data_IF_734874284842
#
_entry.id   IF_734874284842
#
_cell.length_a   1.000
_cell.length_b   1.000
_cell.length_c   1.000
_cell.angle_alpha   90.00
_cell.angle_beta   90.00
_cell.angle_gamma   90.00
#
_symmetry.space_group_name_H-M   'P 1'
#
loop_
_entity.id
_entity.type
_entity.pdbx_description
1 polymer ?
#
# COMPACT_ATOMS: atom_id res chain seq x y z
N UNK A 1 -1.13 40.12 -11.59
CA UNK A 1 -0.09 39.77 -10.96
C UNK A 1 -0.15 39.62 -9.38
N UNK A 2 -0.44 37.87 -9.55
CA UNK A 2 -0.09 37.49 -8.12
C UNK A 2 0.45 36.35 -8.10
N UNK A 3 2.06 36.52 -7.62
CA UNK A 3 2.63 34.69 -8.41
C UNK A 3 1.90 33.96 -7.44
N UNK A 4 1.91 32.56 -7.90
CA UNK A 4 1.75 31.37 -7.54
C UNK A 4 3.45 31.43 -6.85
N UNK A 5 2.86 30.76 -5.59
CA UNK A 5 4.86 30.05 -4.69
C UNK A 5 4.43 28.70 -5.01
N UNK A 6 4.93 28.02 -5.87
CA UNK A 6 5.31 26.68 -5.07
C UNK A 6 5.88 26.29 -3.89
N UNK A 7 5.35 25.57 -2.72
CA UNK A 7 6.06 25.08 -1.53
C UNK A 7 7.00 24.02 -1.92
N UNK A 8 7.46 24.09 -2.60
CA UNK A 8 8.87 23.31 -2.48
C UNK A 8 9.32 23.21 -1.63
N UNK A 9 8.61 22.38 -0.24
CA UNK A 9 8.86 22.14 0.65
C UNK A 9 11.03 21.47 1.13
N UNK A 10 11.35 22.47 1.22
CA UNK A 10 12.92 21.43 1.79
C UNK A 10 12.90 21.06 3.13
N UNK A 11 12.59 19.61 2.82
CA UNK A 11 12.65 18.83 4.41
C UNK A 11 14.01 18.22 4.61
N UNK A 12 14.41 18.88 5.85
CA UNK A 12 16.06 18.05 5.68
C UNK A 12 15.64 17.04 7.12
N UNK A 13 16.76 15.90 6.80
CA UNK A 13 17.18 14.95 7.14
C UNK A 13 16.09 13.68 6.82
N UNK A 14 15.97 12.50 5.78
CA UNK A 14 15.57 11.17 5.41
C UNK A 14 15.37 10.56 6.75
N UNK A 15 14.89 10.19 7.28
CA UNK A 15 14.23 9.48 8.42
C UNK A 15 13.27 8.14 7.16
N UNK A 16 13.83 6.61 7.16
CA UNK A 16 13.52 5.91 6.88
C UNK A 16 12.89 4.21 7.59
N UNK A 17 11.83 4.02 7.85
CA UNK A 17 11.81 3.00 8.67
C UNK A 17 11.59 1.90 7.52
N UNK A 18 12.24 0.65 8.38
CA UNK A 18 12.90 -0.93 7.75
C UNK A 18 12.47 -2.00 8.63
N UNK A 19 11.65 -2.89 7.69
CA UNK A 19 11.69 -4.35 8.78
C UNK A 19 12.57 -4.81 8.47
N UNK A 20 13.07 -6.04 9.75
CA UNK A 20 13.80 -6.86 9.05
C UNK A 20 13.31 -8.22 10.00
N UNK A 21 12.76 -9.42 8.98
CA UNK A 21 12.40 -11.02 9.72
C UNK A 21 13.27 -11.37 8.72
N UNK A 22 14.27 -12.94 9.69
CA UNK A 22 14.83 -13.69 8.33
C UNK A 22 14.05 -14.97 9.06
N UNK A 23 13.03 -15.70 7.78
CA UNK A 23 12.64 -16.88 8.40
C UNK A 23 13.58 -17.68 8.26
N UNK A 24 14.67 -17.97 9.04
CA UNK A 24 15.57 -18.92 9.11
C UNK A 24 16.52 -19.10 10.24
N UNK A 25 16.06 -20.12 11.23
CA UNK A 25 16.63 -20.88 12.09
C UNK A 25 16.62 -20.50 13.65
N UNK A 26 15.92 -19.76 14.06
CA UNK A 26 15.30 -19.89 15.13
C UNK A 26 13.80 -20.29 15.75
N UNK A 27 13.78 -21.52 16.33
CA UNK A 27 12.78 -22.02 17.07
C UNK A 27 11.31 -21.86 16.77
N UNK A 28 10.47 -22.37 16.28
CA UNK A 28 8.87 -21.77 16.63
C UNK A 28 8.19 -21.23 17.76
N UNK A 29 9.06 -20.45 17.97
CA UNK A 29 8.49 -19.81 19.59
C UNK A 29 9.78 -19.23 20.37
N UNK A 30 9.19 -17.53 19.86
CA UNK A 30 9.60 -16.30 20.80
C UNK A 30 10.33 -15.19 20.43
N UNK A 31 10.01 -14.87 18.59
CA UNK A 31 10.10 -13.51 18.06
C UNK A 31 9.12 -12.53 18.00
N UNK A 32 8.65 -12.03 18.68
CA UNK A 32 7.82 -11.23 18.33
C UNK A 32 8.44 -10.07 17.14
N UNK A 33 7.92 -9.78 16.14
CA UNK A 33 9.02 -8.88 14.90
C UNK A 33 8.91 -7.62 15.73
N UNK A 34 9.96 -6.83 14.77
CA UNK A 34 10.19 -5.70 14.87
C UNK A 34 10.38 -4.60 13.79
N UNK A 35 9.96 -3.15 13.86
CA UNK A 35 10.60 -2.04 12.71
C UNK A 35 11.61 -1.21 13.33
N UNK A 36 12.28 -0.89 12.54
CA UNK A 36 13.75 -0.04 12.92
C UNK A 36 13.89 1.01 12.05
N UNK A 37 13.89 2.20 12.91
CA UNK A 37 13.92 3.89 12.48
C UNK A 37 15.72 3.68 11.96
N UNK A 38 15.94 4.04 10.75
CA UNK A 38 16.99 4.39 10.02
C UNK A 38 17.35 5.67 9.78
N UNK A 39 18.23 6.90 10.04
CA UNK A 39 18.58 8.06 9.86
C UNK A 39 19.56 8.17 9.14
N UNK A 40 19.74 8.62 7.61
CA UNK A 40 20.84 9.33 6.77
C UNK A 40 21.47 10.29 7.13
N UNK A 41 22.99 10.67 7.80
CA UNK A 41 23.64 11.14 7.63
C UNK A 41 25.18 11.23 7.10
N UNK A 42 25.47 12.28 6.62
CA UNK A 42 26.49 12.30 5.36
C UNK A 42 26.75 10.83 4.61
N UNK A 43 25.52 11.03 3.70
CA UNK A 43 25.33 9.58 2.75
C UNK A 43 24.97 8.14 3.44
N UNK A 44 25.57 8.23 4.78
CA UNK A 44 25.47 6.74 5.26
C UNK A 44 23.98 6.74 6.13
N UNK A 45 23.40 5.69 6.28
CA UNK A 45 22.06 5.28 6.57
C UNK A 45 22.92 4.54 8.02
N UNK A 46 22.01 4.50 9.37
CA UNK A 46 22.82 4.40 10.46
C UNK A 46 20.95 4.37 11.21
N UNK A 47 21.10 2.66 11.79
CA UNK A 47 19.54 2.68 12.68
C UNK A 47 20.10 3.48 14.24
N UNK A 48 18.77 4.17 14.40
CA UNK A 48 18.91 5.05 15.22
C UNK A 48 17.56 4.54 16.42
N UNK A 49 16.83 3.26 16.30
CA UNK A 49 15.78 2.94 17.04
C UNK A 49 15.36 1.85 16.36
N UNK A 50 14.63 0.83 17.25
CA UNK A 50 14.23 -0.50 17.20
C UNK A 50 12.63 -0.10 17.90
N UNK A 51 11.60 -0.30 17.15
CA UNK A 51 10.24 -0.54 17.52
C UNK A 51 9.42 -1.91 18.21
N UNK A 52 8.96 -1.69 18.91
CA UNK A 52 8.14 -3.27 19.44
C UNK A 52 6.98 -2.68 19.71
N UNK A 53 5.91 -3.50 20.06
CA UNK A 53 4.52 -3.44 20.64
C UNK A 53 5.11 -3.29 21.88
N UNK A 54 4.12 -2.78 22.79
CA UNK A 54 4.47 -3.41 24.46
C UNK A 54 4.27 -4.33 25.01
N UNK A 55 3.60 -5.07 24.39
CA UNK A 55 2.88 -6.20 24.94
C UNK A 55 3.46 -7.60 23.65
N UNK A 56 4.20 -8.15 23.12
CA UNK A 56 4.08 -9.05 22.34
C UNK A 56 3.08 -10.62 22.72
N UNK A 57 2.30 -10.13 22.07
CA UNK A 57 1.63 -11.99 22.09
C UNK A 57 2.08 -13.02 21.30
N UNK A 58 2.70 -13.99 22.06
CA UNK A 58 3.51 -14.89 21.46
C UNK A 58 2.83 -15.36 19.98
N UNK A 59 3.37 -15.07 19.04
CA UNK A 59 3.10 -15.20 17.25
C UNK A 59 2.02 -13.83 16.61
N UNK A 60 2.23 -12.79 17.19
CA UNK A 60 2.60 -11.68 16.24
C UNK A 60 3.56 -11.63 16.48
N UNK A 61 3.56 -11.04 14.31
CA UNK A 61 4.58 -10.56 13.37
C UNK A 61 4.89 -9.09 13.39
N UNK A 62 4.68 -8.11 14.06
CA UNK A 62 5.08 -6.98 13.87
C UNK A 62 6.36 -6.77 13.44
N UNK A 63 5.87 -5.42 12.60
CA UNK A 63 6.33 -5.09 11.64
C UNK A 63 6.42 -6.11 10.06
N UNK A 64 4.99 -6.77 10.03
CA UNK A 64 4.35 -7.02 8.88
C UNK A 64 4.37 -5.86 7.63
N UNK A 65 3.76 -4.40 7.63
CA UNK A 65 3.66 -3.34 7.20
C UNK A 65 4.38 -2.62 8.13
N UNK A 66 4.61 -0.99 7.04
CA UNK A 66 5.12 -0.06 8.27
C UNK A 66 5.13 1.03 7.02
N UNK A 67 4.38 1.74 7.59
CA UNK A 67 4.04 3.54 6.81
C UNK A 67 4.63 4.60 7.29
N UNK A 68 5.17 5.76 6.92
CA UNK A 68 5.78 7.01 7.69
C UNK A 68 5.33 8.09 6.59
N UNK A 69 4.79 9.27 7.82
CA UNK A 69 5.06 10.47 7.32
C UNK A 69 5.39 11.22 8.42
N UNK A 70 6.40 12.08 8.16
CA UNK A 70 6.62 13.38 9.37
C UNK A 70 7.22 12.49 10.26
N UNK A 71 6.43 12.65 11.38
CA UNK A 71 6.68 12.89 12.36
C UNK A 71 5.96 11.47 13.43
N UNK A 72 4.98 10.77 12.24
CA UNK A 72 4.12 9.63 12.42
C UNK A 72 4.76 8.40 12.18
N UNK A 73 4.70 7.36 12.60
CA UNK A 73 5.37 6.07 12.21
C UNK A 73 4.31 5.16 12.46
N UNK A 74 3.72 3.93 11.57
CA UNK A 74 2.54 3.52 11.22
C UNK A 74 3.02 1.92 10.95
N UNK A 75 2.74 0.76 12.19
CA UNK A 75 3.12 -0.26 12.12
C UNK A 75 1.96 -1.87 12.36
N UNK A 76 1.75 -2.36 11.46
CA UNK A 76 0.98 -3.55 11.77
C UNK A 76 1.38 -4.65 12.43
N UNK A 77 1.11 -5.61 13.52
CA UNK A 77 1.36 -7.04 14.00
C UNK A 77 0.28 -7.78 13.56
N UNK A 78 0.54 -8.38 12.15
CA UNK A 78 -0.43 -9.45 11.36
C UNK A 78 0.17 -10.76 10.98
N UNK A 79 -0.95 -11.89 11.04
CA UNK A 79 -0.67 -13.06 10.84
C UNK A 79 -1.32 -13.59 9.54
N UNK A 80 -0.76 -14.15 8.69
CA UNK A 80 -1.50 -14.65 7.97
C UNK A 80 -1.81 -15.41 7.94
N UNK A 81 -2.00 -16.54 8.77
CA UNK A 81 -1.78 -17.70 9.24
C UNK A 81 -3.07 -18.40 9.60
N UNK A 82 -3.86 -17.02 10.84
CA UNK A 82 -4.56 -17.71 11.16
C UNK A 82 -6.01 -16.64 11.80
N UNK A 83 -5.44 -15.33 10.69
CA UNK A 83 -6.44 -14.06 11.42
C UNK A 83 -5.91 -13.64 13.07
N UNK A 84 -5.34 -14.14 13.40
CA UNK A 84 -4.73 -14.04 14.85
C UNK A 84 -4.11 -12.90 15.67
N UNK A 85 -4.52 -12.28 16.47
CA UNK A 85 -3.27 -11.05 16.55
C UNK A 85 -3.27 -9.60 14.91
N UNK A 86 -3.68 -8.88 15.61
CA UNK A 86 -4.20 -7.85 14.63
C UNK A 86 -4.22 -6.63 15.45
N UNK A 87 -2.81 -5.94 15.34
CA UNK A 87 -2.33 -4.76 16.23
C UNK A 87 -1.93 -3.76 14.91
N UNK A 88 -2.59 -2.76 15.01
CA UNK A 88 -1.72 -1.37 14.29
C UNK A 88 -1.75 -0.19 15.38
N UNK A 89 0.21 -0.07 15.25
CA UNK A 89 0.78 0.81 16.17
C UNK A 89 1.11 1.78 15.91
N UNK A 90 0.79 2.94 16.46
CA UNK A 90 1.34 4.00 15.79
C UNK A 90 2.63 4.65 16.65
N UNK A 91 3.37 5.15 16.25
CA UNK A 91 4.50 5.94 16.58
C UNK A 91 4.61 7.18 16.35
N UNK A 92 4.82 7.95 17.38
CA UNK A 92 4.95 9.70 17.32
C UNK A 92 6.40 10.04 17.56
N UNK A 93 7.12 10.84 16.87
CA UNK A 93 8.33 11.45 17.30
C UNK A 93 8.90 12.74 18.47
N UNK A 94 9.53 12.23 19.47
CA UNK A 94 9.66 13.22 20.36
C UNK A 94 10.65 13.50 19.75
N UNK A 95 11.12 15.16 19.29
CA UNK A 95 12.58 15.17 19.01
C UNK A 95 13.30 14.45 18.19
N UNK A 96 14.05 13.34 18.87
CA UNK A 96 15.18 11.87 18.14
C UNK A 96 14.66 10.48 18.56
N UNK A 97 13.43 10.47 19.72
CA UNK A 97 12.62 9.55 19.83
C UNK A 97 11.79 9.16 19.67
N UNK A 98 11.51 7.54 18.90
CA UNK A 98 9.55 7.59 18.64
C UNK A 98 9.29 6.50 19.83
N UNK A 99 8.02 7.47 20.34
CA UNK A 99 7.22 6.97 21.18
C UNK A 99 6.07 6.16 20.72
N UNK A 100 5.93 5.21 21.19
CA UNK A 100 4.21 4.27 21.41
C UNK A 100 2.99 5.06 21.41
N UNK A 101 2.67 5.82 20.43
CA UNK A 101 1.28 6.83 21.09
C UNK A 101 0.10 6.77 21.31
N UNK A 102 0.08 5.03 20.02
CA UNK A 102 -1.59 4.44 19.90
C UNK A 102 -1.60 2.84 19.36
N UNK A 103 -2.12 2.07 20.24
CA UNK A 103 -2.70 0.98 19.15
C UNK A 103 -4.32 1.33 18.54
N UNK A 104 -4.66 0.99 17.36
CA UNK A 104 -5.84 1.33 16.67
C UNK A 104 -6.25 -0.17 16.55
N UNK A 105 -7.42 0.00 16.66
CA UNK A 105 -8.34 -1.41 16.93
C UNK A 105 -9.62 -0.53 15.66
N UNK A 106 -10.11 -1.39 15.12
CA UNK A 106 -11.84 -1.49 14.98
C UNK A 106 -12.94 -1.34 16.00
N UNK A 107 -13.54 -0.09 15.86
CA UNK A 107 -14.59 0.39 16.87
C UNK A 107 -15.99 -0.89 16.65
N UNK A 108 -16.23 -1.72 15.55
CA UNK A 108 -17.03 -2.39 15.85
C UNK A 108 -16.69 -3.96 16.11
N UNK A 109 -17.77 -5.03 16.51
CA UNK A 109 -17.29 -6.15 17.03
C UNK A 109 -17.38 -7.17 15.22
N UNK A 110 -16.46 -7.50 15.24
CA UNK A 110 -16.31 -8.47 14.08
C UNK A 110 -15.50 -9.19 13.88
N UNK A 111 -15.37 -10.24 12.77
CA UNK A 111 -14.14 -11.33 12.10
C UNK A 111 -13.72 -10.22 11.47
N UNK A 112 -12.33 -9.81 11.88
CA UNK A 112 -11.74 -8.83 12.03
C UNK A 112 -10.01 -9.30 10.51
N UNK A 113 -10.59 -10.52 10.43
CA UNK A 113 -9.42 -11.37 9.22
C UNK A 113 -8.57 -10.39 8.37
N UNK A 114 -7.78 -10.29 8.66
CA UNK A 114 -6.11 -9.50 7.68
C UNK A 114 -6.62 -7.66 8.30
N UNK A 115 -7.10 -7.72 9.57
CA UNK A 115 -6.98 -6.36 9.69
C UNK A 115 -4.89 -5.89 9.80
N UNK A 116 -4.97 -4.50 9.07
CA UNK A 116 -3.93 -4.48 9.66
C UNK A 116 -2.80 -5.04 8.19
N UNK A 117 -3.04 -5.69 7.22
CA UNK A 117 -2.64 -6.50 6.02
C UNK A 117 -2.13 -5.73 5.24
N UNK A 118 -2.43 -4.42 4.90
CA UNK A 118 -2.00 -2.93 4.20
C UNK A 118 -2.21 -1.82 5.12
N UNK A 119 -1.14 -0.68 5.09
CA UNK A 119 -1.93 0.52 5.77
C UNK A 119 -1.11 1.58 5.50
N UNK A 120 -1.30 2.81 5.40
CA UNK A 120 -0.41 3.84 4.91
C UNK A 120 -1.02 5.03 5.79
N UNK A 121 -0.22 6.06 5.77
CA UNK A 121 -0.83 7.02 6.79
C UNK A 121 -0.32 8.57 6.10
N UNK A 122 -0.92 9.56 6.00
CA UNK A 122 -0.86 11.13 5.15
C UNK A 122 -1.47 12.12 6.06
N UNK A 123 -0.20 12.56 7.28
CA UNK A 123 -0.30 13.72 7.72
C UNK A 123 -1.28 13.45 8.99
N UNK A 124 -2.73 13.71 9.23
CA UNK A 124 -3.26 13.18 10.51
C UNK A 124 -4.03 12.32 10.71
N UNK A 125 -4.26 11.41 9.23
CA UNK A 125 -4.93 10.47 9.01
C UNK A 125 -4.54 8.69 8.30
N UNK A 126 -4.91 8.34 8.91
CA UNK A 126 -4.30 6.63 8.84
C UNK A 126 -5.29 5.60 8.14
N UNK A 127 -4.64 4.75 6.92
CA UNK A 127 -5.98 4.10 6.02
C UNK A 127 -4.95 2.61 6.79
N UNK A 128 -5.98 1.39 7.20
CA UNK A 128 -6.18 0.61 7.68
C UNK A 128 -6.55 -0.82 6.35
N UNK A 129 -6.07 -1.46 5.44
CA UNK A 129 -7.08 -2.31 4.90
C UNK A 129 -7.03 -3.86 5.85
N UNK A 130 -8.09 -4.76 5.39
CA UNK A 130 -8.98 -5.67 6.34
C UNK A 130 -9.93 -6.59 5.10
N UNK A 131 -8.79 -7.16 3.80
CA UNK A 131 -9.66 -8.05 3.10
C UNK A 131 -10.38 -8.77 3.38
N UNK A 132 -10.13 -9.18 4.72
CA UNK A 132 -11.36 -10.92 5.15
C UNK A 132 -12.55 -10.50 6.00
N UNK A 133 -12.18 -9.30 6.19
CA UNK A 133 -13.91 -9.19 7.11
C UNK A 133 -15.05 -8.66 5.93
N UNK A 134 -15.84 -9.37 6.96
CA UNK A 134 -17.85 -9.41 6.09
C UNK A 134 -17.88 -7.83 5.90
N UNK A 135 -18.29 -7.05 4.43
CA UNK A 135 -18.60 -5.77 4.68
C UNK A 135 -20.13 -6.13 4.38
N UNK A 136 -20.82 -6.48 5.30
CA UNK A 136 -22.32 -6.80 5.34
C UNK A 136 -22.70 -7.60 4.39
N UNK A 137 -21.94 -8.02 3.20
CA UNK A 137 -22.60 -8.76 2.25
C UNK A 137 -22.10 -10.62 2.14
N UNK A 138 -20.94 -10.52 2.56
CA UNK A 138 -20.28 -12.16 2.75
C UNK A 138 -18.44 -12.14 3.32
N UNK A 139 -18.32 -13.09 3.65
CA UNK A 139 -16.82 -12.85 4.03
C UNK A 139 -15.85 -12.39 2.43
N UNK A 140 -14.78 -12.41 3.07
CA UNK A 140 -14.01 -12.24 2.18
C UNK A 140 -14.47 -10.67 0.72
N UNK A 141 -15.66 -10.14 1.26
CA UNK A 141 -15.77 -8.90 0.51
C UNK A 141 -15.08 -7.73 0.65
N UNK A 142 -14.20 -7.28 2.25
CA UNK A 142 -12.78 -6.81 2.10
C UNK A 142 -13.61 -5.08 2.63
N UNK A 143 -12.85 -4.49 3.50
CA UNK A 143 -13.24 -2.92 4.32
C UNK A 143 -11.62 -2.50 4.54
N UNK A 144 -11.93 -0.92 4.24
CA UNK A 144 -10.91 -0.19 5.03
C UNK A 144 -11.39 0.35 6.11
N UNK A 145 -10.60 0.90 6.83
CA UNK A 145 -10.61 1.84 8.52
C UNK A 145 -9.85 2.79 8.13
N UNK A 146 -10.55 4.07 8.33
CA UNK A 146 -9.76 5.56 8.69
C UNK A 146 -9.54 5.89 9.85
N UNK A 147 -8.53 6.18 10.56
CA UNK A 147 -8.30 6.23 11.90
C UNK A 147 -7.92 8.12 11.79
N UNK A 148 -8.71 8.96 12.39
CA UNK A 148 -8.16 10.63 12.65
C UNK A 148 -7.50 10.75 13.36
N UNK A 149 -6.80 11.69 13.95
CA UNK A 149 -5.59 11.99 14.40
C UNK A 149 -6.70 13.62 15.50
N UNK A 150 -7.66 13.32 16.30
CA UNK A 150 -8.41 14.48 17.12
C UNK A 150 -7.30 14.98 18.43
N UNK A 151 -8.08 15.95 19.43
CA UNK A 151 -7.21 16.29 20.18
C UNK A 151 -7.28 15.05 21.63
N UNK A 152 -8.09 13.92 21.63
CA UNK A 152 -7.77 13.15 22.42
C UNK A 152 -7.11 12.00 21.72
N UNK A 153 -6.14 12.10 20.85
CA UNK A 153 -5.65 11.00 20.22
C UNK A 153 -6.50 10.34 18.84
N UNK A 154 -5.39 9.61 18.36
CA UNK A 154 -6.41 8.82 16.88
C UNK A 154 -6.98 8.13 17.68
N UNK A 155 -8.26 8.06 16.80
CA UNK A 155 -9.76 7.32 16.61
C UNK A 155 -10.03 7.13 15.27
N UNK A 156 -10.58 5.95 15.12
CA UNK A 156 -11.60 5.15 14.17
C UNK A 156 -12.73 6.46 13.62
N UNK A 157 -12.20 7.23 12.42
CA UNK A 157 -13.61 7.90 11.68
C UNK A 157 -14.83 7.65 10.66
N UNK A 158 -14.22 6.83 10.24
CA UNK A 158 -15.14 5.72 9.15
C UNK A 158 -14.71 4.19 8.91
N UNK A 159 -15.45 3.77 8.31
CA UNK A 159 -15.17 2.28 8.01
C UNK A 159 -16.14 2.39 6.12
N UNK A 160 -14.88 2.87 5.31
CA UNK A 160 -15.18 2.48 3.95
C UNK A 160 -15.33 1.18 3.03
N UNK A 161 -16.42 1.05 2.56
CA UNK A 161 -16.87 -0.46 1.89
C UNK A 161 -16.66 0.20 0.24
N UNK A 162 -16.95 -0.28 -0.84
CA UNK A 162 -17.04 -0.59 -2.32
C UNK A 162 -18.48 -0.64 -2.42
N UNK A 163 -18.87 0.58 -3.15
CA UNK A 163 -20.38 0.63 -3.40
C UNK A 163 -21.24 -0.81 -4.04
N UNK A 164 -20.35 -1.49 -4.99
CA UNK A 164 -20.64 -2.74 -5.11
C UNK A 164 -20.08 -3.89 -4.82
N UNK A 165 -19.94 -3.61 -3.46
CA UNK A 165 -19.04 -4.96 -2.87
C UNK A 165 -19.73 -6.21 -2.88
N UNK A 166 -18.77 -7.20 -3.12
CA UNK A 166 -19.13 -8.66 -3.25
C UNK A 166 -18.31 -9.60 -2.46
N UNK A 167 -18.95 -10.54 -2.31
CA UNK A 167 -18.41 -11.86 -1.68
C UNK A 167 -17.12 -12.25 -2.37
N UNK A 168 -16.14 -12.25 -1.79
CA UNK A 168 -14.58 -12.72 -2.29
C UNK A 168 -14.22 -11.52 -3.02
N UNK A 169 -14.52 -10.11 -3.47
CA UNK A 169 -13.73 -8.69 -4.26
C UNK A 169 -12.36 -8.71 -3.44
N UNK A 170 -11.98 -8.79 -2.14
CA UNK A 170 -10.81 -8.79 -1.26
C UNK A 170 -10.71 -7.41 -1.14
N UNK A 171 -11.70 -6.36 -1.13
CA UNK A 171 -11.51 -4.94 -0.95
C UNK A 171 -10.69 -4.78 0.28
N UNK A 172 -9.40 -4.00 0.13
CA UNK A 172 -8.62 -3.50 1.11
C UNK A 172 -7.19 -4.81 1.09
N UNK A 173 -7.43 -5.27 0.21
CA UNK A 173 -6.33 -5.75 0.17
C UNK A 173 -4.65 -5.05 0.17
N UNK A 174 -4.82 -3.96 -0.24
CA UNK A 174 -3.73 -2.99 -0.81
C UNK A 174 -4.58 -1.48 -0.99
N UNK A 175 -3.73 -0.12 -0.07
CA UNK A 175 -4.54 0.72 0.48
C UNK A 175 -3.17 2.33 0.25
N UNK A 176 -3.71 3.07 -0.17
CA UNK A 176 -2.63 3.86 -0.24
C UNK A 176 -3.34 5.43 -0.26
N UNK A 177 -2.58 6.69 0.54
CA UNK A 177 -3.15 7.85 0.62
C UNK A 177 -2.21 8.83 0.66
N UNK A 178 -2.74 9.73 -0.17
CA UNK A 178 -2.05 11.02 -0.18
C UNK A 178 -2.80 12.25 0.50
N UNK A 179 -3.21 12.80 0.89
CA UNK A 179 -3.64 13.92 1.19
C UNK A 179 -5.17 13.98 1.70
N UNK A 180 -6.06 14.18 0.44
CA UNK A 180 -7.38 13.77 0.63
C UNK A 180 -7.63 12.77 -0.35
N UNK A 181 -7.13 11.98 -0.98
CA UNK A 181 -7.31 10.87 -1.88
C UNK A 181 -6.85 9.23 -1.32
N UNK A 182 -7.54 8.72 -0.94
CA UNK A 182 -7.35 7.35 -0.78
C UNK A 182 -7.65 5.99 -1.61
N UNK A 183 -6.88 5.73 -2.04
CA UNK A 183 -6.80 4.22 -3.00
C UNK A 183 -6.94 2.97 -2.34
N UNK A 184 -8.14 2.10 -2.94
CA UNK A 184 -8.43 0.51 -2.07
C UNK A 184 -8.17 -0.06 -3.19
N UNK A 185 -7.74 -1.19 -3.38
CA UNK A 185 -6.99 -2.48 -4.25
C UNK A 185 -8.11 -3.56 -4.00
N UNK A 186 -8.72 -3.97 -4.95
CA UNK A 186 -9.95 -5.24 -4.92
C UNK A 186 -9.51 -6.19 -5.85
N UNK A 187 -8.52 -7.22 -5.72
CA UNK A 187 -8.00 -7.49 -6.26
C UNK A 187 -8.43 -8.83 -7.38
N UNK A 188 -9.48 -9.58 -6.46
CA UNK A 188 -10.57 -10.49 -6.83
C UNK A 188 -12.10 -10.08 -7.63
N UNK A 189 -12.75 -8.91 -7.75
CA UNK A 189 -13.22 -8.46 -8.01
C UNK A 189 -13.21 -8.11 -9.42
N UNK A 190 -14.76 -8.53 -10.22
CA UNK A 190 -15.11 -9.52 -11.38
C UNK A 190 -15.21 -8.70 -12.51
N UNK A 191 -15.14 -7.22 -12.47
CA UNK A 191 -15.99 -6.13 -13.31
C UNK A 191 -15.39 -6.21 -14.66
N UNK A 192 -13.82 -6.95 -14.70
CA UNK A 192 -13.24 -6.88 -16.04
C UNK A 192 -13.09 -8.78 -16.60
N UNK A 193 -13.68 -9.52 -15.55
CA UNK A 193 -13.26 -11.02 -15.95
C UNK A 193 -13.37 -11.35 -14.24
N UNK A 194 -13.73 -12.68 -14.15
CA UNK A 194 -12.91 -13.65 -13.05
C UNK A 194 -12.02 -13.52 -12.44
N UNK A 195 -11.72 -12.71 -10.94
CA UNK A 195 -10.79 -12.36 -10.18
C UNK A 195 -9.86 -11.40 -11.12
N UNK A 196 -10.16 -10.72 -12.37
CA UNK A 196 -9.47 -9.55 -13.16
C UNK A 196 -8.61 -8.86 -12.28
N UNK A 197 -9.99 -8.23 -11.43
CA UNK A 197 -9.69 -6.80 -9.81
C UNK A 197 -9.69 -5.41 -10.17
N UNK A 198 -10.05 -5.04 -9.44
CA UNK A 198 -10.32 -3.75 -9.45
C UNK A 198 -9.52 -2.54 -8.59
N UNK A 199 -9.16 -1.60 -8.62
CA UNK A 199 -8.83 -0.59 -7.64
C UNK A 199 -10.25 0.78 -7.38
N UNK A 200 -10.49 1.16 -6.31
CA UNK A 200 -11.38 2.34 -6.27
C UNK A 200 -10.52 3.50 -5.17
N UNK A 201 -10.90 4.59 -5.74
CA UNK A 201 -10.60 5.78 -5.23
C UNK A 201 -11.69 6.62 -4.57
N UNK A 202 -11.18 6.64 -3.17
CA UNK A 202 -12.41 7.80 -2.00
C UNK A 202 -11.53 9.11 -2.22
N UNK A 203 -12.48 10.41 -2.29
CA UNK A 203 -11.99 11.49 -1.66
C UNK A 203 -12.55 11.83 -1.01
N UNK A 204 -11.83 12.87 0.00
CA UNK A 204 -11.98 13.70 1.04
C UNK A 204 -13.66 14.43 0.70
N UNK A 205 -15.02 14.21 1.39
CA UNK A 205 -16.45 15.02 1.55
C UNK A 205 -16.82 15.03 3.00
N UNK A 206 -16.56 16.61 3.42
CA UNK A 206 -17.45 17.16 4.30
C UNK A 206 -18.72 16.38 4.47
N UNK A 207 -19.39 16.46 3.17
CA UNK A 207 -20.93 16.48 3.13
C UNK A 207 -21.00 14.77 2.87
N UNK A 208 -20.34 13.37 2.45
CA UNK A 208 -20.54 12.20 3.02
C UNK A 208 -20.40 11.80 4.20
N UNK A 209 -21.44 10.87 4.85
CA UNK A 209 -21.16 10.08 6.03
C UNK A 209 -19.37 9.73 6.06
N UNK A 210 -18.95 9.99 6.90
CA UNK A 210 -17.77 9.65 7.66
C UNK A 210 -16.51 10.42 6.72
N UNK A 211 -17.07 11.30 6.23
CA UNK A 211 -15.77 12.29 5.49
C UNK A 211 -15.27 11.97 4.15
N UNK A 212 -16.00 10.84 3.78
CA UNK A 212 -15.27 10.19 2.74
C UNK A 212 -16.35 9.94 1.08
N UNK A 213 -16.61 9.80 0.18
CA UNK A 213 -17.30 9.36 -1.05
C UNK A 213 -16.16 8.51 -1.86
N UNK A 214 -16.84 7.68 -2.45
CA UNK A 214 -16.46 6.71 -3.44
C UNK A 214 -16.19 7.24 -4.67
N UNK A 215 -15.21 7.92 -5.08
CA UNK A 215 -15.14 8.66 -6.06
C UNK A 215 -14.97 8.09 -7.63
N UNK A 216 -14.66 7.15 -7.93
CA UNK A 216 -14.10 6.13 -8.73
C UNK A 216 -14.16 4.15 -8.81
N UNK A 217 -14.14 3.50 -9.97
CA UNK A 217 -13.99 2.25 -9.87
C UNK A 217 -12.92 2.49 -10.82
N UNK A 218 -11.73 2.03 -10.64
CA UNK A 218 -10.73 1.86 -12.11
C UNK A 218 -10.71 0.73 -12.08
N UNK A 219 -10.68 -0.03 -13.35
CA UNK A 219 -10.54 -1.22 -14.20
C UNK A 219 -9.14 -1.14 -15.37
N UNK A 220 -9.01 -2.73 -15.13
CA UNK A 220 -7.42 -2.46 -16.27
C UNK A 220 -8.30 -2.71 -17.77
N UNK A 221 -7.72 -1.73 -18.36
CA UNK A 221 -7.74 -2.25 -20.26
C UNK A 221 -7.18 -3.37 -20.51
N UNK A 222 -6.28 -3.75 -19.89
CA UNK A 222 -5.45 -4.90 -20.69
C UNK A 222 -4.93 -5.62 -19.32
N UNK A 223 -6.31 -5.81 -18.71
CA UNK A 223 -5.73 -7.41 -17.52
C UNK A 223 -6.90 -8.16 -17.68
N UNK A 224 -6.98 -9.47 -18.00
CA UNK A 224 -7.96 -10.27 -18.03
C UNK A 224 -8.37 -11.54 -16.51
N UNK A 225 -8.77 -12.28 -16.62
CA UNK A 225 -9.05 -13.47 -15.82
C UNK A 225 -7.88 -13.48 -14.73
N UNK A 226 -7.85 -13.39 -13.30
CA UNK A 226 -6.90 -13.25 -12.75
C UNK A 226 -5.93 -12.81 -12.80
N UNK A 227 -5.36 -11.90 -13.41
CA UNK A 227 -4.38 -11.08 -13.57
C UNK A 227 -4.43 -10.19 -12.68
N UNK A 228 -5.11 -10.23 -11.39
CA UNK A 228 -5.16 -9.36 -10.14
C UNK A 228 -4.95 -8.01 -10.17
N UNK A 229 -5.27 -6.89 -10.87
CA UNK A 229 -5.43 -5.43 -10.88
C UNK A 229 -5.98 -5.23 -9.62
N UNK A 230 -4.94 -4.31 -9.39
CA UNK A 230 -5.12 -3.38 -7.73
C UNK A 230 -4.70 -4.21 -6.73
N UNK A 231 -3.49 -5.86 -6.93
CA UNK A 231 -3.01 -6.32 -6.24
C UNK A 231 -1.99 -5.40 -4.82
N UNK A 232 -1.80 -4.38 -5.93
CA UNK A 232 -0.87 -3.48 -4.99
C UNK A 232 -1.16 -2.14 -5.57
N UNK A 233 -1.50 -1.26 -4.73
CA UNK A 233 -1.56 0.70 -5.39
C UNK A 233 -0.68 1.56 -4.26
N UNK A 234 -1.09 2.41 -5.50
CA UNK A 234 0.92 3.98 -4.62
C UNK A 234 -0.38 4.66 -5.03
N UNK A 235 -0.24 5.83 -4.22
CA UNK A 235 -0.63 7.56 -4.85
C UNK A 235 0.67 8.58 -4.39
N UNK A 236 0.38 9.79 -5.22
CA UNK A 236 1.02 10.98 -4.16
C UNK A 236 -0.30 12.04 -4.29
N UNK A 237 -1.59 11.70 -4.79
CA UNK A 237 -2.79 12.37 -4.90
C UNK A 237 -3.29 12.80 -6.27
N UNK A 238 -2.07 12.80 -6.86
CA UNK A 238 -2.63 13.14 -8.44
C UNK A 238 -2.31 12.07 -9.35
N UNK A 239 -1.65 11.38 -8.87
CA UNK A 239 -1.01 10.13 -9.76
C UNK A 239 -1.42 8.66 -9.04
N UNK A 240 -2.07 7.62 -9.55
CA UNK A 240 -2.46 6.28 -8.98
C UNK A 240 -1.33 5.34 -9.73
N UNK A 241 -0.81 4.34 -9.04
CA UNK A 241 -0.03 3.11 -9.58
C UNK A 241 -0.37 2.08 -9.30
N UNK A 242 -0.75 1.46 -10.11
CA UNK A 242 -1.24 0.21 -9.88
C UNK A 242 -1.15 -1.08 -10.20
N UNK A 243 -0.74 -2.21 -9.78
CA UNK A 243 0.32 -3.61 -9.82
C UNK A 243 -1.11 -4.28 -10.12
N UNK A 244 -0.54 -5.10 -11.58
CA UNK A 244 -1.36 -6.37 -11.34
C UNK A 244 -0.30 -7.66 -11.94
N UNK A 245 0.49 -8.14 -10.97
CA UNK A 245 1.41 -8.75 -11.27
C UNK A 245 1.14 -10.27 -11.93
N UNK A 246 0.13 -10.81 -12.54
CA UNK A 246 -0.51 -11.94 -12.87
C UNK A 246 -0.35 -11.56 -14.32
N UNK A 247 -0.56 -10.51 -14.70
CA UNK A 247 -0.50 -10.15 -16.51
C UNK A 247 0.24 -10.93 -17.37
N UNK A 248 0.07 -12.08 -18.13
CA UNK A 248 0.94 -12.92 -18.81
C UNK A 248 1.63 -12.23 -19.66
N UNK A 249 2.68 -12.17 -20.72
CA UNK A 249 3.11 -11.85 -21.91
C UNK A 249 2.45 -12.14 -22.80
N UNK A 250 2.57 -11.50 -24.14
CA UNK A 250 1.99 -11.56 -25.52
C UNK A 250 3.43 -13.07 -25.92
N UNK A 251 4.45 -13.52 -25.61
CA UNK A 251 5.73 -14.38 -25.59
C UNK A 251 4.66 -15.69 -24.30
N UNK A 252 4.07 -16.88 -24.87
CA UNK A 252 3.63 -17.49 -24.20
C UNK A 252 4.28 -18.21 -23.37
N UNK A 253 5.80 -18.07 -23.25
CA UNK A 253 6.75 -18.63 -23.03
C UNK A 253 7.41 -17.91 -21.57
N UNK A 254 6.50 -16.84 -21.04
CA UNK A 254 6.57 -15.84 -20.09
C UNK A 254 5.52 -15.56 -19.43
N UNK A 255 5.15 -16.58 -18.50
CA UNK A 255 3.86 -16.05 -17.78
C UNK A 255 3.68 -15.32 -16.35
N UNK A 256 3.05 -14.76 -16.26
CA UNK A 256 2.73 -13.72 -15.09
C UNK A 256 4.12 -12.72 -15.02
N UNK A 257 4.15 -12.11 -16.20
CA UNK A 257 5.52 -10.89 -16.57
C UNK A 257 5.00 -9.66 -15.58
N UNK A 258 3.89 -9.50 -15.05
CA UNK A 258 3.23 -8.17 -14.40
C UNK A 258 3.27 -7.21 -15.38
N UNK A 259 2.23 -6.88 -14.75
CA UNK A 259 1.92 -4.82 -15.62
C UNK A 259 1.93 -4.03 -14.31
N UNK A 260 2.28 -3.07 -14.48
CA UNK A 260 1.94 -1.29 -13.84
C UNK A 260 1.01 -0.53 -14.46
N UNK A 261 -0.17 -0.28 -14.38
CA UNK A 261 -1.29 0.79 -15.17
C UNK A 261 -1.09 2.27 -14.10
N UNK A 262 -0.90 3.39 -14.70
CA UNK A 262 -0.67 4.44 -14.59
C UNK A 262 -1.91 5.49 -14.51
N UNK A 263 -2.87 6.28 -13.69
CA UNK A 263 -3.69 6.93 -13.68
C UNK A 263 -3.13 8.61 -13.20
N UNK A 264 -4.03 8.99 -13.62
CA UNK A 264 -3.37 11.04 -13.57
C UNK A 264 -5.18 11.32 -13.43
N UNK A 265 -5.02 12.39 -12.45
CA UNK A 265 -6.38 12.75 -12.32
C UNK A 265 -6.70 13.96 -13.27
N UNK A 266 -7.58 14.28 -13.59
CA UNK A 266 -8.15 14.65 -15.04
C UNK A 266 -9.58 16.33 -14.24
N UNK A 267 -9.37 17.16 -15.16
CA UNK A 267 -10.92 17.51 -14.34
C UNK A 267 -12.19 16.82 -14.99
N UNK A 268 -12.14 15.71 -15.30
CA UNK A 268 -13.18 14.58 -15.85
C UNK A 268 -13.79 13.33 -14.81
N UNK A 269 -12.52 13.24 -13.70
CA UNK A 269 -11.88 12.34 -13.18
C UNK A 269 -10.30 11.73 -13.24
N UNK A 270 -10.31 10.17 -13.47
CA UNK A 270 -8.87 9.44 -13.97
C UNK A 270 -9.03 9.27 -14.54
N UNK A 271 -7.66 9.58 -15.89
CA UNK A 271 -7.27 8.86 -16.94
C UNK A 271 -6.28 8.10 -16.68
N UNK A 272 -6.45 7.13 -17.37
CA UNK A 272 -5.13 5.42 -17.40
C UNK A 272 -4.17 6.60 -18.58
N UNK A 273 -2.96 6.99 -17.98
CA UNK A 273 -2.21 7.75 -19.08
C UNK A 273 -0.81 6.70 -19.29
N UNK A 274 -0.56 5.55 -18.73
CA UNK A 274 0.65 4.81 -19.45
C UNK A 274 0.13 3.19 -18.71
N UNK A 275 1.36 2.41 -19.35
CA UNK A 275 0.86 0.76 -18.86
C UNK A 275 2.39 0.75 -19.03
N UNK A 276 2.99 -0.20 -17.97
CA UNK A 276 4.44 -0.52 -17.67
C UNK A 276 4.71 -1.88 -17.28
N UNK A 277 5.47 -2.08 -18.63
CA UNK A 277 6.27 -3.95 -17.60
C UNK A 277 8.11 -4.03 -17.94
N UNK A 278 8.24 -5.17 -17.35
CA UNK A 278 9.73 -5.04 -17.09
C UNK A 278 10.36 -4.85 -18.29
N UNK A 279 11.81 -3.75 -18.56
CA UNK A 279 12.35 -3.74 -19.84
C UNK A 279 13.47 -4.91 -20.08
N UNK A 280 13.26 -5.80 -19.28
CA UNK A 280 14.11 -6.96 -19.55
C UNK A 280 13.33 -8.16 -18.96
N UNK A 281 12.31 -8.14 -19.39
CA UNK A 281 11.25 -9.51 -18.84
C UNK A 281 11.77 -10.65 -19.18
N UNK A 282 12.21 -10.96 -20.35
CA UNK A 282 12.74 -12.29 -20.76
C UNK A 282 13.81 -12.32 -20.07
N UNK A 283 15.63 -11.54 -19.60
CA UNK A 283 16.12 -11.68 -18.43
C UNK A 283 15.61 -12.06 -16.98
N UNK A 284 14.34 -11.05 -16.74
CA UNK A 284 13.82 -11.48 -15.51
C UNK A 284 13.23 -12.67 -15.31
N UNK A 285 12.87 -13.56 -16.37
CA UNK A 285 12.72 -15.26 -16.42
C UNK A 285 10.67 -14.96 -16.32
N UNK A 286 10.05 -16.29 -16.25
CA UNK A 286 8.87 -16.24 -16.40
C UNK A 286 8.51 -16.39 -14.84
N UNK A 287 7.88 -15.65 -14.45
CA UNK A 287 7.19 -15.70 -13.16
C UNK A 287 7.16 -14.30 -12.19
N UNK A 288 8.11 -13.34 -12.88
CA UNK A 288 8.72 -12.79 -12.47
C UNK A 288 7.67 -11.78 -11.27
N UNK A 289 6.69 -11.53 -11.80
CA UNK A 289 5.64 -10.75 -10.97
C UNK A 289 5.66 -9.01 -10.87
N UNK A 290 6.40 -8.49 -11.90
CA UNK A 290 6.37 -7.62 -12.16
C UNK A 290 5.20 -6.47 -11.32
N UNK A 291 5.19 -5.27 -10.95
CA UNK A 291 4.38 -5.19 -10.18
C UNK A 291 3.51 -5.64 -8.83
N UNK A 292 4.27 -6.39 -8.41
CA UNK A 292 3.94 -7.09 -6.79
C UNK A 292 4.55 -6.28 -5.99
N UNK A 293 4.95 -4.90 -6.13
CA UNK A 293 4.85 -3.51 -4.94
C UNK A 293 5.02 -2.49 -5.80
N UNK A 294 4.68 -1.63 -5.71
CA UNK A 294 4.36 0.19 -6.42
C UNK A 294 4.58 0.62 -5.03
N UNK A 295 5.37 1.82 -5.52
CA UNK A 295 5.22 3.26 -4.65
C UNK A 295 5.16 4.11 -6.07
N UNK A 296 4.86 5.74 -5.92
CA UNK A 296 4.76 7.00 -6.45
C UNK A 296 5.05 7.93 -5.37
N UNK A 297 6.14 8.76 -5.78
CA UNK A 297 6.46 10.23 -5.24
C UNK A 297 6.71 11.16 -5.99
N UNK A 298 5.68 11.63 -6.59
CA UNK A 298 5.95 12.86 -7.88
C UNK A 298 5.91 12.26 -9.04
N UNK A 299 7.70 12.75 -9.68
CA UNK A 299 7.99 11.88 -10.84
C UNK A 299 8.50 10.44 -10.92
N UNK A 300 8.98 10.15 -9.78
CA UNK A 300 9.18 9.00 -9.76
C UNK A 300 8.35 7.73 -9.52
N UNK A 301 8.43 6.62 -10.07
CA UNK A 301 7.58 5.51 -9.52
C UNK A 301 8.61 4.16 -9.35
N UNK A 302 8.55 3.37 -8.07
CA UNK A 302 9.27 2.34 -8.32
C UNK A 302 8.43 1.45 -8.22
N UNK A 303 8.91 0.07 -8.72
CA UNK A 303 8.14 -1.22 -9.46
C UNK A 303 8.96 -2.52 -8.74
N UNK A 304 8.56 -3.17 -7.89
CA UNK A 304 8.79 -4.73 -7.60
C UNK A 304 8.58 -5.53 -8.51
N UNK A 305 9.61 -6.82 -8.88
CA UNK A 305 9.46 -7.90 -9.26
C UNK A 305 10.28 -8.86 -8.31
N UNK A 306 9.02 -9.24 -7.17
CA UNK A 306 10.01 -9.77 -6.29
C UNK A 306 10.46 -11.59 -6.47
N UNK A 307 10.09 -12.07 -7.50
CA UNK A 307 10.51 -13.43 -8.43
C UNK A 307 11.78 -13.20 -9.29
N UNK A 308 12.00 -12.09 -9.98
CA UNK A 308 12.87 -12.15 -11.03
C UNK A 308 14.31 -12.19 -10.80
N UNK A 309 14.72 -13.17 -11.52
CA UNK A 309 16.24 -13.11 -11.55
C UNK A 309 16.80 -12.58 -11.98
N UNK A 310 18.31 -12.38 -11.59
CA UNK A 310 19.11 -11.78 -11.57
C UNK A 310 20.55 -12.08 -11.48
N UNK A 311 21.41 -10.96 -11.95
CA UNK A 311 22.94 -11.79 -11.96
C UNK A 311 23.53 -11.93 -10.72
N UNK A 312 22.97 -11.83 -9.15
CA UNK A 312 22.79 -12.76 -8.19
C UNK A 312 21.80 -14.54 -8.15
N UNK A 313 21.23 -14.77 -9.12
CA UNK A 313 20.67 -15.82 -8.96
C UNK A 313 18.93 -15.66 -9.59
N UNK A 314 19.11 -16.94 -9.99
CA UNK A 314 17.13 -16.92 -9.56
C UNK A 314 16.37 -16.63 -8.30
N UNK A 315 15.67 -15.36 -8.84
CA UNK A 315 14.26 -15.19 -7.90
C UNK A 315 14.54 -14.27 -7.18
N UNK A 316 15.89 -13.46 -7.38
CA UNK A 316 16.51 -12.72 -6.10
C UNK A 316 16.09 -11.39 -6.13
N UNK A 317 15.05 -11.06 -6.82
CA UNK A 317 13.90 -9.47 -6.77
C UNK A 317 14.70 -8.73 -8.12
N UNK A 318 13.79 -8.25 -8.25
CA UNK A 318 14.17 -6.57 -9.45
C UNK A 318 13.71 -5.44 -8.66
N UNK A 319 13.99 -4.14 -8.70
CA UNK A 319 13.23 -3.10 -8.74
C UNK A 319 13.58 -2.03 -9.61
N UNK A 320 12.31 -1.56 -10.62
CA UNK A 320 12.98 -0.79 -11.19
C UNK A 320 12.34 0.20 -10.94
N UNK A 321 12.92 1.34 -11.71
CA UNK A 321 12.45 3.07 -11.39
C UNK A 321 12.14 3.45 -12.63
N UNK A 322 10.55 4.26 -13.18
CA UNK A 322 10.72 4.84 -13.86
C UNK A 322 10.40 6.65 -13.12
N UNK A 323 10.75 7.38 -14.40
CA UNK A 323 10.15 9.03 -14.44
C UNK A 323 9.03 9.02 -15.49
N UNK A 324 8.14 10.07 -14.90
CA UNK A 324 7.62 10.39 -15.65
C UNK A 324 7.86 11.69 -16.21
N UNK A 325 8.00 12.01 -17.68
CA UNK A 325 8.01 13.07 -18.05
C UNK A 325 7.01 13.03 -19.03
N UNK A 326 6.55 14.88 -18.57
CA UNK A 326 5.65 15.23 -19.52
C UNK A 326 5.74 15.48 -21.13
N UNK A 327 5.24 15.02 -21.54
CA UNK A 327 5.81 15.12 -23.25
C UNK A 327 6.08 16.55 -23.59
N UNK A 328 7.08 16.78 -24.35
CA UNK A 328 7.25 18.07 -24.86
C UNK A 328 6.34 18.96 -25.29
N UNK A 329 5.64 19.56 -25.30
CA UNK A 329 5.03 20.39 -26.14
C UNK A 329 4.86 20.29 -27.59
N UNK A 330 3.85 19.78 -28.05
CA UNK A 330 4.09 19.09 -29.69
C UNK A 330 4.56 20.53 -30.75
N UNK A 331 5.54 20.88 -31.47
CA UNK A 331 5.90 21.46 -32.26
C UNK A 331 5.14 21.41 -33.39
#
# INVERSE_FOLDING_TARGET
>A
MATSRSSARRRPTWSGAARSGAPEGASRGGAGGAAYIFQRRSGVWRQTQRLVADKPLGGEQFGWNVAIDGDTVVVSASNDIDGGGQGVYVFARDGKIWNLEAKLEPSEEGDDYFFGQDLDVSGDTIVVGAKGRAAFVGTNAGVVFVFERGPDGWAQSTMLVADDAFVQDHFGRAVAIAGDTIVVGAYREDSAGADAGSVYVFQRDAAAPGGWRQDAKLIGTSTDEKDWFGYEVGTDGETIVVGAPHVDSVDPEIFRAGLVTVFRRTGEGWAQVAELTASDAVAAGPGADFGWAVDVQGEVLTVGAWLADTEAGPAAGRTYAYTVVDAPPGD
#
